data_IF_580106733798
#
_entry.id   IF_580106733798
#
_cell.length_a   1.000
_cell.length_b   1.000
_cell.length_c   1.000
_cell.angle_alpha   90.00
_cell.angle_beta   90.00
_cell.angle_gamma   90.00
#
_symmetry.space_group_name_H-M   'P 1'
#
loop_
_entity.id
_entity.type
_entity.pdbx_description
1 polymer ?
#
# COMPACT_ATOMS: atom_id res chain seq x y z
N UNK A 1 -10.88 21.77 5.10
CA UNK A 1 -10.66 20.29 6.37
C UNK A 1 -10.05 19.13 5.61
N UNK A 2 -9.31 18.16 5.98
CA UNK A 2 -9.10 16.45 5.62
C UNK A 2 -10.85 16.18 5.03
N UNK A 3 -11.46 16.32 5.52
CA UNK A 3 -13.14 15.90 5.43
C UNK A 3 -13.85 16.38 3.65
N UNK A 4 -13.53 17.91 3.17
CA UNK A 4 -13.43 18.34 1.99
C UNK A 4 -12.69 17.79 0.99
N UNK A 5 -11.65 16.66 0.88
CA UNK A 5 -10.64 16.65 0.12
C UNK A 5 -11.62 16.27 -1.02
N UNK A 6 -12.66 15.32 -0.58
CA UNK A 6 -13.20 14.90 -1.83
C UNK A 6 -14.42 14.85 -1.98
N UNK A 7 -15.35 15.05 -2.96
CA UNK A 7 -16.97 14.65 -2.99
C UNK A 7 -17.01 13.29 -2.73
N UNK A 8 -18.31 12.69 -2.22
CA UNK A 8 -18.68 11.84 -2.49
C UNK A 8 -18.67 10.51 -3.08
N UNK A 9 -18.70 11.18 -4.44
CA UNK A 9 -18.38 10.41 -5.99
C UNK A 9 -17.10 9.89 -5.93
N UNK A 10 -16.28 10.99 -5.32
CA UNK A 10 -14.80 10.74 -5.81
C UNK A 10 -14.22 9.81 -4.71
N UNK A 11 -14.75 9.75 -3.37
CA UNK A 11 -14.28 8.87 -2.31
C UNK A 11 -14.92 7.90 -2.45
N UNK A 12 -16.16 7.57 -3.06
CA UNK A 12 -16.30 5.83 -3.61
C UNK A 12 -15.43 5.32 -4.43
N UNK A 13 -14.90 6.06 -5.47
CA UNK A 13 -14.00 5.55 -6.65
C UNK A 13 -12.54 5.69 -5.76
N UNK A 14 -12.27 6.22 -4.88
CA UNK A 14 -10.98 6.15 -4.00
C UNK A 14 -10.94 4.50 -3.10
N UNK A 15 -12.20 4.65 -2.78
CA UNK A 15 -12.38 3.33 -1.68
C UNK A 15 -12.45 1.80 -2.73
N UNK A 16 -12.98 2.18 -3.89
CA UNK A 16 -13.02 0.66 -4.59
C UNK A 16 -11.29 0.61 -5.29
N UNK A 17 -10.59 2.02 -5.43
CA UNK A 17 -9.26 1.52 -5.65
C UNK A 17 -8.38 1.06 -4.85
N UNK A 18 -8.73 1.26 -3.81
CA UNK A 18 -7.96 1.03 -2.50
C UNK A 18 -7.96 -0.89 -2.93
N UNK A 19 -9.48 -1.42 -2.98
CA UNK A 19 -9.30 -2.79 -3.16
C UNK A 19 -8.25 -3.64 -3.89
N UNK A 20 -7.65 -2.93 -4.82
CA UNK A 20 -6.37 -3.44 -5.66
C UNK A 20 -5.13 -3.58 -4.67
N UNK A 21 -5.11 -2.60 -3.58
CA UNK A 21 -3.78 -3.30 -2.35
C UNK A 21 -4.72 -3.99 -1.68
N UNK A 22 -5.50 -4.51 -1.73
CA UNK A 22 -6.20 -5.53 -0.27
C UNK A 22 -6.10 -7.08 -1.34
N UNK A 23 -5.94 -6.87 -2.59
CA UNK A 23 -5.51 -8.05 -3.13
C UNK A 23 -3.63 -8.98 -2.87
N UNK A 24 -3.09 -7.85 -1.98
CA UNK A 24 -1.75 -7.92 -2.13
C UNK A 24 -1.83 -8.51 -0.51
N UNK A 25 -2.79 -8.48 0.05
CA UNK A 25 -3.06 -8.73 1.55
C UNK A 25 -3.21 -10.70 1.29
N UNK A 26 -2.39 -11.68 1.88
CA UNK A 26 -1.87 -12.68 1.93
C UNK A 26 -0.86 -13.27 2.46
N UNK A 27 -0.54 -14.59 3.23
CA UNK A 27 0.66 -14.58 3.72
C UNK A 27 0.89 -13.96 4.67
N UNK A 28 2.26 -13.18 4.58
CA UNK A 28 3.17 -12.65 5.81
C UNK A 28 2.67 -10.81 5.52
N UNK A 29 1.61 -10.78 4.69
CA UNK A 29 1.86 -9.09 4.53
C UNK A 29 0.11 -9.19 4.72
N UNK A 30 -0.16 -8.72 6.04
CA UNK A 30 -1.54 -8.89 7.03
C UNK A 30 -2.22 -7.87 7.04
N UNK A 31 -2.01 -6.31 6.30
CA UNK A 31 -2.94 -5.54 6.33
C UNK A 31 -2.70 -4.46 5.08
N UNK A 32 -3.34 -3.72 4.47
CA UNK A 32 -3.64 -2.94 3.21
C UNK A 32 -2.30 -1.94 3.75
N UNK A 33 -2.02 -1.45 4.91
CA UNK A 33 -0.84 -0.32 5.74
C UNK A 33 0.20 -1.43 5.57
N UNK A 34 0.80 -2.83 5.41
CA UNK A 34 2.11 -3.40 5.26
C UNK A 34 1.94 -3.45 3.95
N UNK A 35 0.86 -3.67 2.72
CA UNK A 35 0.64 -3.92 1.44
C UNK A 35 1.80 -2.66 0.76
N UNK A 36 0.93 -1.91 0.98
CA UNK A 36 1.94 -0.11 0.61
C UNK A 36 2.86 -0.09 0.79
N UNK A 37 3.93 -0.34 2.65
CA UNK A 37 4.63 0.03 2.80
C UNK A 37 5.88 -1.09 1.65
N UNK A 38 5.83 -2.24 1.58
CA UNK A 38 6.52 -3.42 1.71
C UNK A 38 6.49 -2.78 -0.52
N UNK A 39 5.37 -2.32 -0.97
CA UNK A 39 5.43 -2.08 -2.35
C UNK A 39 6.52 -1.27 -2.90
N UNK A 40 6.48 -0.03 -1.87
CA UNK A 40 7.08 1.00 -1.94
C UNK A 40 9.20 0.57 -1.47
N UNK A 41 9.13 -0.33 -0.31
CA UNK A 41 10.78 -1.19 0.03
C UNK A 41 11.00 -1.80 -1.25
N UNK A 42 9.74 -2.52 -2.08
CA UNK A 42 10.06 -3.67 -3.02
C UNK A 42 10.86 -2.90 -4.44
N UNK A 43 10.64 -1.60 -4.31
CA UNK A 43 11.77 -0.58 -5.51
C UNK A 43 12.91 -0.70 -5.62
N UNK A 44 13.86 -1.09 -5.86
CA UNK A 44 15.48 -0.81 -5.95
C UNK A 44 15.91 0.41 -6.14
N UNK A 45 14.99 1.26 -6.53
CA UNK A 45 15.61 3.28 -6.77
C UNK A 45 15.01 3.42 -5.35
N UNK A 46 14.28 3.07 -4.76
CA UNK A 46 13.94 3.23 -3.19
C UNK A 46 14.58 3.16 -1.98
N UNK A 47 15.76 4.08 -1.61
CA UNK A 47 16.86 3.67 -0.54
C UNK A 47 15.81 3.50 0.97
N UNK A 48 15.16 4.59 1.33
CA UNK A 48 14.28 4.47 2.15
C UNK A 48 12.75 4.81 1.98
N UNK A 49 11.86 4.54 3.62
CA UNK A 49 9.95 4.81 3.56
C UNK A 49 10.66 6.24 4.26
N UNK A 50 9.73 7.00 4.65
CA UNK A 50 9.79 7.90 5.97
C UNK A 50 8.40 7.63 5.91
N UNK A 51 8.07 7.29 7.48
CA UNK A 51 6.43 7.01 7.86
C UNK A 51 6.42 8.18 8.84
N UNK A 52 5.25 8.30 8.47
CA UNK A 52 4.11 9.39 9.62
C UNK A 52 3.33 9.08 10.17
N UNK A 53 3.76 7.99 11.51
CA UNK A 53 2.34 7.35 12.80
C UNK A 53 2.04 9.15 13.78
N UNK A 54 1.07 8.48 13.80
CA UNK A 54 0.64 9.72 15.05
C UNK A 54 0.62 9.97 16.09
N UNK A 55 1.33 8.28 16.36
CA UNK A 55 1.56 7.41 17.68
C UNK A 55 2.65 6.42 17.87
N UNK A 56 3.28 5.76 18.74
CA UNK A 56 4.28 5.33 19.36
C UNK A 56 3.81 4.01 18.83
N UNK A 57 2.41 3.84 19.09
CA UNK A 57 2.10 2.21 19.07
C UNK A 57 1.64 2.12 17.48
N UNK A 58 1.32 3.14 16.49
CA UNK A 58 1.47 2.66 15.19
C UNK A 58 2.68 2.62 14.65
N UNK A 59 3.63 3.34 14.93
CA UNK A 59 5.07 3.34 14.55
C UNK A 59 5.61 1.72 14.81
N UNK A 60 5.45 1.05 16.21
CA UNK A 60 5.66 -0.19 16.30
C UNK A 60 4.95 -1.10 15.80
N UNK A 61 3.57 -0.94 15.10
CA UNK A 61 2.97 -1.71 13.94
C UNK A 61 3.80 -1.90 12.75
N UNK A 62 3.34 -0.58 12.21
CA UNK A 62 4.38 -0.18 11.30
C UNK A 62 5.85 -0.88 10.17
N UNK A 63 6.51 -1.28 11.62
CA UNK A 63 8.23 -1.34 11.90
C UNK A 63 7.90 -2.94 12.10
N UNK A 64 7.13 -3.49 12.38
CA UNK A 64 6.67 -4.94 12.59
C UNK A 64 6.23 -5.46 10.84
N UNK A 65 5.30 -4.36 10.43
CA UNK A 65 4.73 -4.79 9.26
C UNK A 65 5.23 -4.92 7.64
N UNK A 66 7.08 -3.96 8.09
CA UNK A 66 7.76 -3.73 7.00
C UNK A 66 8.57 -4.80 6.66
N UNK A 67 8.31 -6.27 7.95
CA UNK A 67 8.91 -7.68 7.69
C UNK A 67 10.32 -7.81 7.51
N UNK A 68 10.83 -8.96 7.38
CA UNK A 68 12.36 -9.17 8.35
C UNK A 68 13.34 -8.96 6.71
N UNK A 69 13.09 -7.88 5.39
CA UNK A 69 14.00 -7.57 4.63
C UNK A 69 13.29 -8.20 3.11
N UNK A 70 13.96 -8.08 2.35
CA UNK A 70 13.31 -8.63 0.73
C UNK A 70 13.51 -10.13 0.85
N UNK A 71 12.70 -11.12 -0.03
CA UNK A 71 11.58 -10.27 -0.82
C UNK A 71 10.57 -9.61 0.19
N UNK A 72 9.84 -8.19 -0.12
CA UNK A 72 8.91 -7.46 0.57
C UNK A 72 7.67 -8.19 0.22
N UNK A 73 7.41 -8.08 -1.30
CA UNK A 73 6.19 -8.81 -1.63
C UNK A 73 6.69 -9.99 -2.54
N UNK A 74 5.87 -10.94 -3.08
CA UNK A 74 6.14 -11.81 -4.24
C UNK A 74 6.36 -11.01 -5.35
N UNK A 75 7.10 -12.00 -6.32
CA UNK A 75 7.31 -11.48 -7.57
C UNK A 75 6.07 -10.97 -8.46
N UNK A 76 5.23 -11.85 -8.68
CA UNK A 76 4.10 -12.17 -9.29
C UNK A 76 3.18 -11.03 -9.19
N UNK A 77 3.12 -10.28 -7.42
CA UNK A 77 2.13 -9.75 -7.08
C UNK A 77 2.89 -8.44 -7.52
N UNK A 78 4.03 -8.10 -7.60
CA UNK A 78 4.50 -7.03 -8.18
C UNK A 78 4.19 -6.90 -9.74
N UNK A 79 4.51 -7.76 -10.91
CA UNK A 79 4.25 -8.30 -11.94
C UNK A 79 2.85 -7.71 -12.63
N UNK A 80 1.94 -8.11 -11.57
CA UNK A 80 0.01 -8.28 -11.84
C UNK A 80 -0.22 -6.61 -11.48
N UNK A 81 0.38 -6.17 -10.78
CA UNK A 81 -0.21 -4.84 -9.91
C UNK A 81 -0.36 -3.62 -11.30
N UNK A 82 0.89 -3.31 -11.91
CA UNK A 82 0.26 -2.42 -12.52
C UNK A 82 -1.20 -2.23 -13.61
N UNK A 83 -1.27 -3.64 -14.10
CA UNK A 83 -2.21 -3.56 -14.75
C UNK A 83 -3.80 -3.89 -14.23
N UNK A 84 -3.42 -4.47 -12.93
CA UNK A 84 -4.78 -4.15 -11.59
C UNK A 84 -4.95 -2.56 -11.52
N UNK A 85 -4.30 -1.77 -11.45
CA UNK A 85 -3.93 -0.17 -10.59
C UNK A 85 -4.77 0.36 -12.18
N UNK A 86 -4.46 -0.01 -13.49
CA UNK A 86 -4.72 0.61 -14.81
C UNK A 86 -6.33 0.11 -14.84
N UNK A 87 -6.99 -0.86 -14.66
CA UNK A 87 -8.14 -1.68 -14.83
C UNK A 87 -8.85 -0.95 -13.57
N UNK A 88 -8.21 -0.30 -12.64
CA UNK A 88 -8.77 0.28 -11.73
C UNK A 88 -8.66 1.95 -11.84
N UNK A 89 -8.44 2.70 -12.65
CA UNK A 89 -8.29 3.99 -13.29
C UNK A 89 -7.43 4.61 -12.76
N UNK A 90 -6.37 3.92 -12.14
CA UNK A 90 -5.14 4.37 -11.68
C UNK A 90 -4.01 4.47 -12.94
N UNK A 91 -3.76 5.58 -13.29
CA UNK A 91 -2.75 5.77 -14.24
C UNK A 91 -1.81 6.38 -13.92
N UNK A 92 -0.38 6.02 -14.43
CA UNK A 92 0.97 7.22 -14.09
C UNK A 92 1.39 8.03 -14.96
#
# INVERSE_FOLDING_TARGET
>A
HRRDRWTPSVLRKRVRQLEVVRDLVGGDVLTPRAAALRYVLSNSLVSSAVLGPRSTSQLDQLVREAGKGPPYLPDKALADLPSKLISAGIHS
#
